data_IF_078072946416
#
_entry.id   IF_078072946416
#
_cell.length_a   1.000
_cell.length_b   1.000
_cell.length_c   1.000
_cell.angle_alpha   90.00
_cell.angle_beta   90.00
_cell.angle_gamma   90.00
#
_symmetry.space_group_name_H-M   'P 1'
#
loop_
_entity.id
_entity.type
_entity.pdbx_description
1 polymer ?
#
# COMPACT_ATOMS: atom_id res chain seq x y z
N UNK A 1 11.49 -5.17 -9.67
CA UNK A 1 10.54 -3.81 -9.63
C UNK A 1 8.85 -3.62 -9.71
N UNK A 2 8.72 -3.48 -8.87
CA UNK A 2 7.38 -2.78 -8.67
C UNK A 2 7.45 -0.98 -9.03
N UNK A 3 6.77 -0.46 -10.07
CA UNK A 3 7.39 0.40 -10.30
C UNK A 3 7.64 2.06 -9.01
N UNK A 4 8.86 2.62 -9.56
CA UNK A 4 9.32 2.98 -8.14
C UNK A 4 8.23 4.65 -8.22
N UNK A 5 7.58 5.03 -8.90
CA UNK A 5 6.70 6.28 -8.98
C UNK A 5 5.59 6.30 -7.89
N UNK A 6 6.19 6.37 -6.49
CA UNK A 6 5.14 6.50 -5.52
C UNK A 6 5.92 6.84 -3.84
N UNK A 7 5.60 7.31 -3.58
CA UNK A 7 6.13 7.88 -1.71
C UNK A 7 6.18 6.97 -1.19
N UNK A 8 6.85 6.50 -0.30
CA UNK A 8 7.52 5.43 1.08
C UNK A 8 5.90 5.58 1.59
N UNK A 9 4.63 4.60 1.31
CA UNK A 9 3.74 3.99 2.18
C UNK A 9 3.91 2.48 2.63
N UNK A 10 2.80 2.30 3.58
CA UNK A 10 2.16 1.08 4.34
C UNK A 10 2.19 0.23 3.03
N UNK A 11 0.68 0.61 2.28
CA UNK A 11 0.80 -0.26 0.86
C UNK A 11 2.50 -0.54 0.70
N UNK A 12 3.35 0.45 0.26
CA UNK A 12 4.52 -0.02 -1.01
C UNK A 12 5.63 -1.08 -0.10
N UNK A 13 5.00 -0.82 1.24
CA UNK A 13 6.01 -1.99 1.95
C UNK A 13 5.59 -3.30 2.26
N UNK A 14 4.10 -3.43 2.23
CA UNK A 14 4.05 -4.24 2.39
C UNK A 14 3.34 -5.27 0.89
N UNK A 15 3.63 -4.58 -0.18
CA UNK A 15 3.76 -4.96 -1.20
C UNK A 15 4.91 -5.59 -1.83
N UNK A 16 5.80 -4.94 -1.07
CA UNK A 16 7.36 -5.44 -1.33
C UNK A 16 7.77 -6.70 -1.08
N UNK A 17 7.52 -6.89 0.57
CA UNK A 17 7.34 -7.80 1.15
C UNK A 17 6.12 -9.37 0.41
N UNK A 18 5.66 -8.65 0.23
CA UNK A 18 4.68 -9.76 -0.26
C UNK A 18 5.40 -10.51 -2.30
N UNK A 19 6.17 -9.28 -2.57
CA UNK A 19 6.82 -10.01 -4.16
C UNK A 19 8.05 -10.74 -3.30
N UNK A 20 8.49 -10.46 -2.44
CA UNK A 20 9.68 -11.33 -2.22
C UNK A 20 9.54 -12.93 -1.61
N UNK A 21 8.10 -12.84 -1.58
CA UNK A 21 7.40 -14.23 -1.19
C UNK A 21 7.63 -15.42 -2.53
N UNK A 22 7.85 -14.70 -3.90
CA UNK A 22 7.53 -15.48 -4.87
C UNK A 22 7.71 -15.18 -6.07
N UNK A 23 8.92 -15.45 -7.07
CA UNK A 23 9.75 -14.70 -7.63
C UNK A 23 8.65 -14.56 -8.96
N UNK A 24 8.65 -14.86 -10.15
CA UNK A 24 7.93 -13.81 -11.50
C UNK A 24 5.90 -13.75 -11.18
N UNK A 25 5.83 -14.98 -10.54
CA UNK A 25 4.48 -15.25 -10.39
C UNK A 25 3.84 -14.26 -8.80
N UNK A 26 4.47 -14.05 -8.05
CA UNK A 26 4.56 -13.22 -6.79
C UNK A 26 4.41 -12.36 -6.76
N UNK A 27 5.54 -12.01 -7.78
CA UNK A 27 5.43 -10.08 -8.03
C UNK A 27 4.19 -9.82 -8.50
N UNK A 28 3.79 -10.64 -9.61
CA UNK A 28 2.28 -10.37 -10.66
C UNK A 28 0.71 -10.28 -9.06
N UNK A 29 0.88 -11.40 -8.55
CA UNK A 29 -0.14 -11.61 -7.55
C UNK A 29 0.30 -9.80 -6.39
N UNK A 30 1.33 -9.61 -6.13
CA UNK A 30 1.87 -8.36 -5.07
C UNK A 30 1.04 -7.13 -5.60
N UNK A 31 1.43 -6.90 -7.13
CA UNK A 31 0.60 -6.08 -7.80
C UNK A 31 -0.62 -5.81 -7.48
N UNK A 32 -1.52 -7.24 -8.14
CA UNK A 32 -3.04 -7.21 -7.56
C UNK A 32 -3.46 -6.63 -6.64
N UNK A 33 -2.80 -7.42 -5.33
CA UNK A 33 -2.96 -7.37 -4.14
C UNK A 33 -2.94 -5.75 -3.25
N UNK A 34 -1.43 -5.29 -3.86
CA UNK A 34 -1.59 -3.51 -3.68
C UNK A 34 -2.96 -2.99 -4.56
N UNK A 35 -3.23 -2.98 -5.74
CA UNK A 35 -4.14 -2.75 -6.66
C UNK A 35 -5.74 -2.64 -5.42
N UNK A 36 -5.84 -4.01 -4.94
CA UNK A 36 -6.95 -3.97 -4.42
C UNK A 36 -7.26 -3.50 -3.00
N UNK A 37 -6.01 -3.93 -2.35
CA UNK A 37 -6.32 -2.41 -1.04
C UNK A 37 -6.44 -1.06 -1.45
N UNK A 38 -5.80 -0.27 -2.70
CA UNK A 38 -5.87 0.71 -2.79
C UNK A 38 -7.66 0.96 -3.28
N UNK A 39 -7.91 0.31 -4.02
CA UNK A 39 -9.31 0.51 -4.10
C UNK A 39 -10.43 0.60 -3.35
N UNK A 40 -10.19 -0.56 -2.19
CA UNK A 40 -10.76 -0.10 -0.43
C UNK A 40 -10.61 0.99 -0.19
N UNK A 41 -9.28 1.29 0.38
CA UNK A 41 -9.05 2.62 0.31
C UNK A 41 -9.56 3.45 0.34
N UNK A 42 -9.46 3.89 -1.12
CA UNK A 42 -9.79 4.77 -1.87
C UNK A 42 -11.56 4.67 -1.70
N UNK A 43 -12.36 3.38 -1.80
CA UNK A 43 -14.03 3.71 -1.42
C UNK A 43 -13.89 3.86 -0.11
N UNK A 44 -13.44 4.00 1.02
CA UNK A 44 -13.13 3.72 2.52
C UNK A 44 -13.63 5.39 2.48
N UNK A 45 -12.27 6.03 2.01
CA UNK A 45 -12.23 7.44 2.16
C UNK A 45 -13.08 8.28 1.71
N UNK A 46 -13.72 7.84 0.13
CA UNK A 46 -14.88 8.13 -0.21
C UNK A 46 -16.18 8.06 0.55
N UNK A 47 -16.64 7.20 0.89
CA UNK A 47 -17.49 6.61 1.60
C UNK A 47 -17.45 7.71 3.29
N UNK A 48 -16.33 7.78 4.16
CA UNK A 48 -16.08 8.14 5.16
C UNK A 48 -16.36 9.89 5.56
N UNK A 49 -15.20 10.21 4.09
CA UNK A 49 -15.17 11.92 4.25
C UNK A 49 -13.70 12.00 5.30
N UNK A 50 -12.82 10.82 5.72
CA UNK A 50 -11.79 10.62 6.32
C UNK A 50 -10.35 11.28 5.88
N UNK A 51 -9.28 12.22 6.20
CA UNK A 51 -8.35 11.95 5.74
C UNK A 51 -7.28 10.86 5.29
N UNK A 52 -6.62 10.53 4.22
CA UNK A 52 -6.07 9.41 3.86
C UNK A 52 -4.44 9.97 4.68
N UNK A 53 -4.11 8.94 5.87
CA UNK A 53 -2.64 8.73 6.66
C UNK A 53 -1.95 7.82 5.86
N UNK A 54 -1.04 8.27 4.85
CA UNK A 54 -0.18 7.19 4.05
C UNK A 54 0.86 6.50 5.43
N UNK A 55 1.04 6.55 6.39
CA UNK A 55 2.68 6.06 7.12
C UNK A 55 1.56 6.17 8.42
N UNK A 56 1.21 5.12 8.84
CA UNK A 56 0.42 4.86 10.20
C UNK A 56 1.88 5.30 11.38
N UNK A 57 2.46 4.70 10.92
CA UNK A 57 3.65 5.01 12.65
C UNK A 57 4.20 6.83 12.53
N UNK A 58 3.85 7.44 11.11
CA UNK A 58 4.12 8.82 11.63
C UNK A 58 3.20 9.56 12.28
N UNK A 59 2.35 9.06 12.65
CA UNK A 59 1.36 9.64 13.94
C UNK A 59 2.06 9.63 15.52
N UNK A 60 3.03 8.46 15.41
CA UNK A 60 3.33 8.33 16.91
C UNK A 60 4.40 8.84 17.29
N UNK A 61 5.11 9.58 16.36
CA UNK A 61 6.39 10.77 16.49
C UNK A 61 6.10 12.04 16.52
N UNK A 62 4.76 12.58 16.93
CA UNK A 62 4.20 13.55 17.59
C UNK A 62 3.33 13.83 19.31
N UNK A 63 3.93 12.55 19.74
CA UNK A 63 3.30 12.83 20.67
C UNK A 63 4.74 12.28 22.03
#
# INVERSE_FOLDING_TARGET
MLGFRGADTDLRRWGLMRAETGGKSGKKRAVVAVARKLAVLLHRLWVTGEVYIPIRQAEEAVV
#
